data_IF_672498344684
#
_entry.id   IF_672498344684
#
_cell.length_a   1.000
_cell.length_b   1.000
_cell.length_c   1.000
_cell.angle_alpha   90.00
_cell.angle_beta   90.00
_cell.angle_gamma   90.00
#
_symmetry.space_group_name_H-M   'P 1'
#
loop_
_entity.id
_entity.type
_entity.pdbx_description
1 polymer ?
#
# COMPACT_ATOMS: atom_id res chain seq x y z
N UNK A 1 12.66 -3.92 1.35
CA UNK A 1 12.75 -2.87 2.55
C UNK A 1 13.11 -1.42 2.00
N UNK A 2 13.88 -1.32 1.17
CA UNK A 2 14.54 -0.06 0.63
C UNK A 2 13.21 0.67 0.55
N UNK A 3 12.56 -0.16 -0.45
CA UNK A 3 11.26 0.91 -1.11
C UNK A 3 10.20 1.13 0.16
N UNK A 4 10.34 0.40 0.57
CA UNK A 4 9.46 0.50 1.54
C UNK A 4 9.67 2.15 2.96
N UNK A 5 10.60 2.27 3.51
CA UNK A 5 11.29 3.07 4.08
C UNK A 5 11.31 4.23 3.12
N UNK A 6 11.81 3.91 1.71
CA UNK A 6 12.11 5.58 0.75
C UNK A 6 11.38 4.91 -0.52
N UNK A 7 9.98 5.24 -0.15
CA UNK A 7 9.25 4.91 -1.65
C UNK A 7 9.75 6.04 -2.91
N UNK A 8 9.99 5.53 -3.84
CA UNK A 8 9.97 6.75 -5.27
C UNK A 8 8.54 7.29 -5.32
N UNK A 9 7.74 6.35 -5.25
CA UNK A 9 6.32 7.05 -5.47
C UNK A 9 5.44 6.61 -4.13
N UNK A 10 5.32 7.95 -3.63
CA UNK A 10 4.87 7.81 -1.76
C UNK A 10 3.62 7.37 -2.00
N UNK A 11 3.05 8.36 -2.94
CA UNK A 11 1.68 8.21 -2.98
C UNK A 11 1.00 7.88 -4.45
N UNK A 12 -0.04 8.02 -4.87
CA UNK A 12 -0.98 7.58 -5.91
C UNK A 12 -2.21 7.95 -6.28
N UNK A 13 -2.75 8.87 -6.65
CA UNK A 13 -4.08 9.20 -6.98
C UNK A 13 -5.30 9.01 -8.08
N UNK A 14 -6.08 8.56 -7.91
CA UNK A 14 -7.39 8.52 -9.27
C UNK A 14 -8.54 9.14 -8.77
N UNK A 15 -8.83 9.85 -9.93
CA UNK A 15 -10.31 10.38 -9.68
C UNK A 15 -11.20 9.39 -10.52
N UNK A 16 -12.45 8.99 -9.69
CA UNK A 16 -13.41 8.14 -9.80
C UNK A 16 -14.46 8.59 -11.02
N UNK A 17 -14.32 7.79 -11.76
CA UNK A 17 -15.36 7.58 -13.52
C UNK A 17 -16.68 7.70 -12.68
N UNK A 18 -17.12 7.03 -11.89
CA UNK A 18 -18.56 6.74 -11.48
C UNK A 18 -18.44 5.84 -9.82
N UNK A 19 -19.38 6.69 -9.10
CA UNK A 19 -20.12 6.40 -8.15
C UNK A 19 -19.82 4.42 -7.56
N UNK A 20 -19.24 4.22 -6.19
CA UNK A 20 -19.12 3.11 -5.94
C UNK A 20 -18.84 2.59 -4.70
N UNK A 21 -19.09 1.33 -3.81
CA UNK A 21 -18.78 0.73 -2.30
C UNK A 21 -17.76 0.65 -2.48
N UNK A 22 -17.01 1.66 -1.02
CA UNK A 22 -15.87 0.88 -0.75
C UNK A 22 -16.18 0.52 0.94
N UNK A 23 -16.02 -0.31 1.61
CA UNK A 23 -16.74 -0.94 2.45
C UNK A 23 -17.32 -0.37 3.08
N UNK A 24 -18.16 0.34 4.16
CA UNK A 24 -19.40 0.68 4.32
C UNK A 24 -19.54 2.35 3.59
N UNK A 25 -19.04 2.65 3.16
CA UNK A 25 -18.82 3.79 2.11
C UNK A 25 -19.31 3.94 0.82
N UNK A 26 -20.49 4.77 0.62
CA UNK A 26 -20.29 5.40 -1.07
C UNK A 26 -19.46 6.50 -1.61
N UNK A 27 -18.19 6.11 -1.93
CA UNK A 27 -17.39 6.93 -3.21
C UNK A 27 -18.30 7.77 -4.21
N UNK A 28 -18.33 8.86 -3.87
CA UNK A 28 -18.87 9.27 -5.50
C UNK A 28 -18.52 9.85 -6.41
N UNK A 29 -18.74 9.78 -7.90
CA UNK A 29 -17.96 10.41 -9.43
C UNK A 29 -17.53 11.26 -9.01
N UNK A 30 -16.55 11.70 -9.62
CA UNK A 30 -15.18 12.30 -9.30
C UNK A 30 -14.57 12.89 -8.05
N UNK A 31 -14.31 12.16 -6.94
CA UNK A 31 -13.54 11.75 -5.76
C UNK A 31 -12.35 11.38 -6.61
N UNK A 32 -11.57 12.09 -5.51
CA UNK A 32 -10.23 11.42 -5.81
C UNK A 32 -9.86 10.87 -4.72
N UNK A 33 -9.37 9.20 -5.31
CA UNK A 33 -9.51 8.59 -4.00
C UNK A 33 -7.21 8.54 -4.24
N UNK A 34 -6.71 8.53 -3.05
CA UNK A 34 -5.54 8.56 -2.68
C UNK A 34 -4.75 7.23 -1.87
N UNK A 35 -3.91 6.54 -2.29
CA UNK A 35 -3.61 5.65 -1.65
C UNK A 35 -1.87 5.92 -1.33
N UNK A 36 -1.99 6.03 0.54
CA UNK A 36 -0.33 6.54 1.05
C UNK A 36 0.50 5.38 0.51
N UNK A 37 1.32 5.06 0.18
CA UNK A 37 2.43 4.06 0.21
C UNK A 37 3.32 4.58 1.46
N UNK A 38 3.59 5.87 1.57
CA UNK A 38 4.45 5.95 2.69
C UNK A 38 3.80 5.60 4.35
N UNK A 39 2.35 5.79 4.18
CA UNK A 39 1.66 5.21 5.57
C UNK A 39 1.66 3.69 5.57
N UNK A 40 1.21 3.17 4.46
CA UNK A 40 1.06 1.47 3.95
C UNK A 40 2.61 0.72 4.51
N UNK A 41 3.34 0.99 4.25
CA UNK A 41 4.60 0.81 4.39
C UNK A 41 5.30 0.99 5.76
N UNK A 42 4.19 1.60 6.40
CA UNK A 42 5.23 1.99 7.78
C UNK A 42 3.78 1.36 9.12
N UNK A 43 2.79 1.12 8.88
CA UNK A 43 2.27 0.12 9.29
C UNK A 43 2.31 -0.65 10.44
N UNK A 44 2.92 0.09 11.82
CA UNK A 44 3.59 -1.09 12.85
C UNK A 44 2.66 -1.89 13.02
N UNK A 45 1.40 -2.04 12.80
CA UNK A 45 0.16 -3.91 13.05
C UNK A 45 0.35 -4.54 12.15
N UNK A 46 1.19 -4.29 10.89
CA UNK A 46 2.07 -5.32 9.65
C UNK A 46 3.59 -5.13 9.51
N UNK A 47 4.17 -4.30 10.35
CA UNK A 47 5.62 -3.93 10.30
C UNK A 47 6.27 -3.69 11.09
N UNK A 48 6.29 -4.50 12.14
CA UNK A 48 6.51 -3.98 13.69
C UNK A 48 8.20 -3.49 13.69
N UNK A 49 8.28 -2.37 14.71
CA UNK A 49 9.53 -1.19 13.85
C UNK A 49 9.64 -0.48 12.57
N UNK A 50 8.83 -0.24 12.06
CA UNK A 50 8.83 0.16 10.94
C UNK A 50 9.59 1.34 10.07
N UNK A 51 10.28 1.85 11.10
CA UNK A 51 11.49 2.90 10.62
C UNK A 51 12.95 2.00 10.37
N UNK A 52 13.05 0.98 10.66
CA UNK A 52 14.04 -0.01 11.06
C UNK A 52 14.41 -0.39 9.86
N UNK A 53 15.14 -0.72 8.87
CA UNK A 53 15.65 -1.55 7.84
C UNK A 53 15.77 -2.84 8.04
N UNK A 54 14.75 -3.66 8.04
CA UNK A 54 15.08 -4.86 8.31
C UNK A 54 14.62 -6.01 6.85
N UNK A 55 15.65 -6.20 5.99
CA UNK A 55 15.49 -7.23 5.03
C UNK A 55 14.77 -8.49 5.44
N UNK A 56 14.89 -9.13 7.06
CA UNK A 56 14.27 -10.35 7.14
C UNK A 56 12.90 -10.63 7.23
N UNK A 57 12.23 -9.04 6.99
CA UNK A 57 10.83 -9.15 7.07
C UNK A 57 9.99 -9.70 6.12
N UNK A 58 10.83 -10.37 4.74
CA UNK A 58 10.75 -10.97 3.53
C UNK A 58 11.01 -12.28 3.40
N UNK A 59 11.85 -12.69 4.48
CA UNK A 59 11.11 -14.33 4.65
C UNK A 59 10.47 -14.75 4.27
N UNK A 60 10.14 -15.75 3.88
CA UNK A 60 8.61 -16.39 3.67
C UNK A 60 7.85 -17.28 4.86
N UNK A 61 8.56 -17.44 6.12
CA UNK A 61 8.07 -17.38 7.17
C UNK A 61 7.28 -15.85 8.28
N UNK A 62 8.09 -15.10 7.89
CA UNK A 62 7.35 -13.59 7.95
C UNK A 62 6.42 -12.96 7.27
N UNK A 63 6.32 -13.37 6.39
CA UNK A 63 5.12 -13.07 5.20
C UNK A 63 3.71 -13.45 5.26
N UNK A 64 3.89 -14.85 6.14
CA UNK A 64 2.84 -15.57 6.35
C UNK A 64 1.55 -15.03 6.63
N UNK A 65 0.65 -14.73 6.54
CA UNK A 65 -0.79 -13.91 6.91
C UNK A 65 -0.50 -12.61 6.35
N UNK A 66 0.43 -12.09 5.82
CA UNK A 66 0.50 -10.84 5.15
C UNK A 66 -0.24 -10.68 4.35
N UNK A 67 -1.35 -9.52 4.18
CA UNK A 67 -2.42 -9.16 3.48
C UNK A 67 -1.48 -8.71 1.90
N UNK A 68 -1.89 -8.99 0.87
CA UNK A 68 -0.90 -9.07 -0.37
C UNK A 68 -0.80 -7.62 -0.69
N UNK A 69 -1.77 -6.57 -0.23
CA UNK A 69 -1.70 -5.25 -0.29
C UNK A 69 -0.98 -4.86 0.50
N UNK A 70 -0.43 -5.07 1.32
CA UNK A 70 0.67 -4.16 2.65
C UNK A 70 2.15 -3.83 2.32
N UNK A 71 2.44 -4.63 1.37
CA UNK A 71 3.52 -4.24 0.53
C UNK A 71 3.42 -3.69 -0.67
N UNK A 72 3.24 -2.72 -0.86
CA UNK A 72 2.71 -2.36 -2.80
C UNK A 72 4.10 -1.40 -3.03
N UNK A 73 5.53 -1.93 -3.37
CA UNK A 73 6.53 -0.82 -3.58
C UNK A 73 6.21 -0.33 -5.27
N UNK A 74 5.55 -1.35 -6.18
CA UNK A 74 5.39 -0.76 -7.50
C UNK A 74 3.79 -0.97 -7.80
N UNK A 75 3.42 -0.33 -6.96
CA UNK A 75 1.77 -0.75 -6.70
C UNK A 75 1.18 -2.13 -7.00
N UNK A 76 0.02 -2.26 -7.37
CA UNK A 76 -0.88 -3.47 -7.56
C UNK A 76 -1.62 -3.41 -8.88
N UNK A 77 -2.38 -4.63 -9.19
CA UNK A 77 -3.40 -4.85 -9.89
C UNK A 77 -3.01 -4.32 -11.11
N UNK A 78 -3.89 -4.21 -11.95
CA UNK A 78 -3.76 -3.91 -13.88
C UNK A 78 -2.73 -2.31 -14.06
N UNK A 79 -2.10 -1.54 -12.86
CA UNK A 79 -1.65 -0.68 -13.45
C UNK A 79 -0.37 -0.72 -12.47
N UNK A 80 0.39 -1.67 -12.42
CA UNK A 80 1.30 -2.39 -11.58
C UNK A 80 2.07 -1.76 -12.33
N UNK A 81 4.04 -1.57 -11.91
CA UNK A 81 5.05 -1.01 -12.62
C UNK A 81 5.30 -2.49 -13.82
N UNK A 82 5.73 -1.97 -14.83
CA UNK A 82 6.44 -3.15 -15.98
C UNK A 82 7.76 -2.40 -16.12
#
# INVERSE_FOLDING_TARGET
ETLGLYPVVPVIARETNQAFKALNYTVKKGTLCVILFWELHRDPEIFPDPEKFNPERFLPENCTGRHPYAYAPFSAGPRNCI
#
